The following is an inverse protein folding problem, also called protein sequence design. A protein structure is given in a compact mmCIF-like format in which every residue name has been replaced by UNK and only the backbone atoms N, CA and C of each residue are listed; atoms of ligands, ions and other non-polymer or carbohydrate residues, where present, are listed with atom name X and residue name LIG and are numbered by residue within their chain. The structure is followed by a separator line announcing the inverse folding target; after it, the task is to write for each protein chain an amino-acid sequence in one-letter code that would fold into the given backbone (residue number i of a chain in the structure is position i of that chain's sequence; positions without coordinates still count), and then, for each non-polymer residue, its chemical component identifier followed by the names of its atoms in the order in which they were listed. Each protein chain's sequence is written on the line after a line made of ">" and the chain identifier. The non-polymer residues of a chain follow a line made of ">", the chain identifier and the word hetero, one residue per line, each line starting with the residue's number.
data_IF_769069810222
#
_entry.id   IF_769069810222
#
_cell.length_a   1.000
_cell.length_b   1.000
_cell.length_c   1.000
_cell.angle_alpha   90.00
_cell.angle_beta   90.00
_cell.angle_gamma   90.00
#
_symmetry.space_group_name_H-M   'P 1'
#
loop_
_entity.id
_entity.type
_entity.pdbx_description
1 polymer ?
#
# COMPACT_ATOMS: atom_id res chain seq x y z
N UNK A 1 -1.50 -3.42 3.96
CA UNK A 1 -0.98 -4.73 4.08
C UNK A 1 0.32 -4.99 5.06
N UNK A 2 1.08 -4.36 5.47
CA UNK A 2 1.98 -5.29 6.33
C UNK A 2 1.42 -5.42 7.59
N UNK A 3 0.53 -4.19 7.99
CA UNK A 3 0.39 -4.58 9.98
C UNK A 3 -1.03 -5.50 9.89
N UNK A 4 -2.00 -5.77 8.22
CA UNK A 4 -2.92 -7.01 8.96
C UNK A 4 -2.31 -8.58 8.82
N UNK A 5 -1.36 -8.44 8.00
CA UNK A 5 -0.29 -9.88 7.58
C UNK A 5 -0.01 -10.49 8.94
N UNK A 6 0.90 -9.59 9.87
CA UNK A 6 1.52 -9.30 11.24
C UNK A 6 0.26 -9.51 12.54
N UNK A 7 -1.12 -9.19 12.36
CA UNK A 7 -1.94 -9.01 12.97
C UNK A 7 -2.36 -10.18 13.21
N UNK A 8 -2.64 -10.67 12.14
CA UNK A 8 -3.65 -11.56 11.69
C UNK A 8 -2.83 -13.37 12.54
N UNK A 9 -1.61 -13.18 11.72
CA UNK A 9 -0.66 -14.35 12.45
C UNK A 9 -0.40 -13.82 13.89
N UNK A 10 0.59 -13.13 14.46
CA UNK A 10 0.62 -13.04 15.74
C UNK A 10 -0.68 -13.52 16.61
N UNK A 11 -1.63 -12.62 16.28
CA UNK A 11 -3.00 -12.98 17.20
C UNK A 11 -2.35 -11.52 18.16
N UNK A 12 -1.67 -10.61 17.96
CA UNK A 12 -1.26 -9.85 19.01
C UNK A 12 -0.83 -8.76 18.91
N UNK A 13 -1.82 -7.78 18.46
CA UNK A 13 -1.67 -6.60 17.86
C UNK A 13 -1.06 -5.61 18.71
N UNK A 14 -1.05 -5.28 20.14
CA UNK A 14 -0.33 -5.42 20.88
C UNK A 14 0.99 -5.31 20.98
N UNK A 15 1.32 -6.35 20.29
CA UNK A 15 2.95 -6.55 20.50
C UNK A 15 3.33 -5.57 19.09
N UNK A 16 2.59 -5.06 18.06
CA UNK A 16 2.92 -4.48 16.66
C UNK A 16 2.75 -2.32 17.54
N UNK A 17 4.38 -2.47 17.49
CA UNK A 17 4.19 -0.64 16.86
C UNK A 17 4.41 -0.38 15.28
N UNK A 18 3.71 0.92 14.96
CA UNK A 18 3.83 1.18 14.29
C UNK A 18 4.66 2.49 13.57
N UNK A 19 5.94 2.16 12.96
CA UNK A 19 7.08 2.77 12.70
C UNK A 19 6.86 4.28 12.15
N UNK A 20 6.84 5.50 12.77
CA UNK A 20 6.82 7.09 11.76
C UNK A 20 8.10 7.51 11.88
N UNK A 21 8.30 8.19 10.48
CA UNK A 21 9.92 8.76 10.42
C UNK A 21 9.62 10.52 10.78
N UNK A 22 10.53 11.02 11.60
CA UNK A 22 10.57 12.54 11.87
C UNK A 22 11.85 13.51 10.81
N UNK A 23 11.50 11.94 9.14
CA UNK A 23 12.01 13.05 8.58
C UNK A 23 11.17 12.82 6.88
N UNK A 24 11.69 13.61 5.99
CA UNK A 24 10.72 13.47 4.71
C UNK A 24 12.21 13.03 3.89
N UNK A 25 11.07 11.98 2.70
CA UNK A 25 12.25 11.72 1.55
C UNK A 25 11.59 11.72 0.36
N UNK A 26 12.89 12.47 -0.73
CA UNK A 26 12.47 12.84 -1.02
C UNK A 26 13.27 12.84 -3.06
N UNK A 27 12.42 12.65 -3.98
CA UNK A 27 13.04 12.37 -5.30
C UNK A 27 12.93 13.75 -6.29
N UNK A 28 13.95 13.22 -7.21
CA UNK A 28 14.31 14.30 -8.28
C UNK A 28 13.58 13.78 -9.98
N UNK A 29 13.79 14.93 -10.37
CA UNK A 29 13.25 14.09 -12.00
C UNK A 29 11.68 13.28 -11.89
N UNK A 30 10.99 14.13 -11.20
CA UNK A 30 9.32 13.52 -10.91
C UNK A 30 9.05 14.17 -12.28
N UNK A 31 8.15 12.99 -12.98
CA UNK A 31 7.42 13.57 -13.68
C UNK A 31 5.33 13.65 -13.23
N UNK A 32 4.70 13.67 -14.17
CA UNK A 32 3.22 13.46 -14.02
C UNK A 32 2.94 12.67 -13.02
N UNK A 33 1.52 12.81 -11.99
CA UNK A 33 0.57 11.57 -11.99
C UNK A 33 0.61 10.30 -12.58
N UNK A 34 0.61 9.29 -12.09
CA UNK A 34 0.58 7.67 -12.70
C UNK A 34 -0.68 7.98 -12.77
N UNK A 35 -1.65 8.32 -11.58
CA UNK A 35 -3.28 8.62 -12.36
C UNK A 35 -3.78 10.19 -12.32
N UNK A 36 -4.62 10.61 -13.00
CA UNK A 36 -4.48 11.95 -13.31
C UNK A 36 -5.72 12.57 -12.17
N UNK A 37 -6.35 11.35 -11.39
CA UNK A 37 -7.10 11.71 -10.09
C UNK A 37 -6.42 11.94 -8.92
N UNK A 38 -5.08 11.58 -8.67
CA UNK A 38 -4.54 11.19 -7.91
C UNK A 38 -3.15 11.50 -8.16
N UNK A 39 -2.74 13.15 -7.16
CA UNK A 39 -1.36 13.82 -7.71
C UNK A 39 -0.77 12.95 -6.74
N UNK A 40 -0.40 12.06 -5.54
CA UNK A 40 0.24 11.10 -4.44
C UNK A 40 1.11 10.52 -5.72
N UNK A 41 0.96 9.60 -6.26
CA UNK A 41 1.69 8.37 -7.26
C UNK A 41 1.93 9.20 -8.19
N UNK A 42 3.43 9.02 -8.46
CA UNK A 42 4.28 9.86 -9.46
C UNK A 42 5.95 8.89 -9.78
N UNK A 43 5.67 9.00 -10.71
CA UNK A 43 7.56 8.28 -11.10
C UNK A 43 8.25 9.41 -11.38
N UNK A 44 9.69 8.75 -10.46
CA UNK A 44 10.90 9.70 -11.08
C UNK A 44 11.55 9.05 -12.27
N UNK A 45 12.16 9.94 -13.54
CA UNK A 45 13.11 9.66 -13.85
C UNK A 45 14.84 9.56 -13.94
N UNK A 46 15.33 8.33 -14.20
CA UNK A 46 16.51 7.81 -13.95
C UNK A 46 17.65 9.09 -14.83
N UNK A 47 18.45 9.17 -14.31
CA UNK A 47 19.55 10.26 -15.13
C UNK A 47 20.82 9.12 -14.87
N UNK A 48 21.48 9.22 -15.85
CA UNK A 48 22.57 8.10 -16.55
C UNK A 48 22.17 6.64 -15.82
N UNK A 49 21.09 6.45 -15.44
CA UNK A 49 20.93 4.82 -14.58
C UNK A 49 20.55 5.04 -13.31
N UNK A 50 20.73 6.39 -13.02
CA UNK A 50 20.64 6.45 -11.29
C UNK A 50 19.10 7.66 -10.89
N UNK A 51 18.54 6.96 -10.25
CA UNK A 51 17.08 7.90 -9.30
C UNK A 51 18.04 8.85 -8.56
N UNK A 52 17.70 9.92 -8.32
CA UNK A 52 17.64 11.20 -7.55
C UNK A 52 17.56 11.53 -6.52
N UNK A 53 17.29 11.51 -5.55
CA UNK A 53 16.82 11.84 -4.31
C UNK A 53 17.43 12.16 -2.68
N UNK A 54 16.67 11.95 -1.81
CA UNK A 54 17.35 11.65 -0.31
C UNK A 54 16.61 11.96 0.59
N UNK A 55 16.77 12.01 1.91
CA UNK A 55 15.86 12.60 2.71
C UNK A 55 16.27 14.20 3.91
N UNK A 56 15.70 14.39 4.10
CA UNK A 56 15.92 15.65 4.97
C UNK A 56 15.34 15.90 6.07
N UNK A 57 15.68 16.41 7.70
CA UNK A 57 15.19 16.21 8.66
C UNK A 57 14.19 17.00 8.58
N UNK A 58 13.01 16.59 9.78
CA UNK A 58 11.67 17.45 9.80
C UNK A 58 11.97 18.77 10.39
N UNK A 59 13.20 19.05 10.75
CA UNK A 59 13.33 20.77 11.43
C UNK A 59 14.09 21.30 10.51
N UNK A 60 14.27 20.40 9.36
CA UNK A 60 15.07 21.14 8.13
C UNK A 60 14.20 21.20 7.32
N UNK A 61 12.99 20.60 7.24
CA UNK A 61 12.06 20.50 5.72
C UNK A 61 11.85 22.09 5.41
N UNK A 62 12.00 23.47 5.59
CA UNK A 62 11.58 24.63 5.83
C UNK A 62 12.44 25.08 5.13
N UNK A 63 14.08 25.22 5.50
CA UNK A 63 15.11 25.40 4.81
C UNK A 63 14.95 25.44 2.89
N UNK A 64 14.58 24.12 2.26
CA UNK A 64 14.31 23.59 1.20
C UNK A 64 13.19 23.29 0.44
N UNK A 65 12.07 23.27 1.44
CA UNK A 65 10.71 23.34 1.06
C UNK A 65 9.65 24.22 1.48
N UNK A 66 8.76 24.65 1.09
CA UNK A 66 7.87 25.17 0.93
C UNK A 66 6.58 24.47 1.62
N UNK A 67 7.07 24.33 3.13
CA UNK A 67 5.75 23.86 4.00
C UNK A 67 4.41 24.17 3.59
N UNK A 68 4.30 25.51 3.07
CA UNK A 68 2.47 25.70 3.02
C UNK A 68 1.99 25.42 1.75
N UNK A 69 3.07 24.89 0.83
CA UNK A 69 2.18 24.16 -0.43
C UNK A 69 2.23 22.52 -0.33
N UNK A 70 2.40 22.18 1.42
CA UNK A 70 2.36 20.71 1.80
C UNK A 70 0.39 20.15 1.66
N UNK A 71 0.32 19.01 0.98
CA UNK A 71 -0.78 18.38 1.14
C UNK A 71 -1.03 17.15 1.50
N UNK A 72 -2.43 17.11 2.30
CA UNK A 72 -2.76 16.00 2.80
C UNK A 72 -3.33 15.24 1.98
N UNK A 73 -2.49 13.57 1.66
CA UNK A 73 -3.50 13.05 0.79
C UNK A 73 -4.47 12.01 1.40
N UNK A 74 -5.90 11.98 1.08
CA UNK A 74 -6.94 11.61 1.73
C UNK A 74 -6.95 10.05 1.89
N UNK A 75 -6.39 9.37 1.10
CA UNK A 75 -6.42 7.91 1.11
C UNK A 75 -5.06 7.06 1.87
N UNK A 76 -4.17 7.78 1.87
CA UNK A 76 -2.60 7.59 2.52
C UNK A 76 -2.61 8.39 4.23
N UNK A 77 -2.91 9.38 4.12
CA UNK A 77 -3.14 10.00 4.85
C UNK A 77 -1.45 10.55 5.67
N UNK A 78 -0.75 11.22 4.39
CA UNK A 78 0.59 11.24 4.55
C UNK A 78 0.34 12.69 3.99
N UNK A 79 1.49 13.31 4.41
CA UNK A 79 1.65 14.79 3.20
C UNK A 79 2.52 14.76 2.42
N UNK A 80 2.52 15.61 1.61
CA UNK A 80 3.33 15.60 0.27
C UNK A 80 3.81 17.17 -0.01
N UNK A 81 5.08 17.50 -0.92
CA UNK A 81 4.74 17.86 -1.79
C UNK A 81 5.48 18.36 -2.61
N UNK A 82 4.59 18.65 -4.07
CA UNK A 82 4.76 18.40 -5.39
C UNK A 82 5.46 19.55 -6.01
N UNK A 83 6.62 19.82 -5.91
CA UNK A 83 7.15 20.59 -6.56
C UNK A 83 7.21 20.73 -8.50
N UNK A 84 6.23 21.07 -9.15
CA UNK A 84 6.23 21.16 -10.73
C UNK A 84 7.42 21.59 -11.75
N UNK A 85 7.52 22.76 -10.68
CA UNK A 85 9.02 23.74 -11.65
C UNK A 85 10.30 23.12 -11.08
N UNK A 86 10.59 22.52 -10.50
CA UNK A 86 11.68 21.88 -9.77
C UNK A 86 11.80 20.29 -10.51
N UNK A 87 10.41 19.85 -10.79
CA UNK A 87 10.50 18.51 -10.69
C UNK A 87 10.29 17.61 -9.45
N UNK A 88 10.41 17.77 -8.18
CA UNK A 88 10.62 17.46 -6.93
C UNK A 88 9.53 17.30 -6.54
N UNK A 89 9.57 15.98 -5.52
CA UNK A 89 8.37 15.22 -4.68
C UNK A 89 9.26 15.38 -3.41
N UNK A 90 8.76 15.71 -2.42
CA UNK A 90 8.76 14.95 -1.35
C UNK A 90 7.39 14.42 -0.57
N UNK A 91 7.91 13.33 0.23
CA UNK A 91 6.69 12.55 1.21
C UNK A 91 7.49 12.82 2.44
N UNK A 92 6.43 12.67 3.74
CA UNK A 92 6.76 13.35 5.18
C UNK A 92 5.94 13.46 6.34
N UNK A 93 6.19 13.31 7.22
CA UNK A 93 5.10 13.41 8.73
C UNK A 93 5.03 14.93 8.63
N UNK A 94 3.71 15.22 9.18
CA UNK A 94 3.56 16.22 9.94
C UNK A 94 2.90 15.83 11.19
N UNK A 95 2.37 16.98 12.05
CA UNK A 95 1.56 16.86 13.70
C UNK A 95 0.16 16.45 13.35
N UNK A 96 -0.39 16.63 11.88
CA UNK A 96 -1.69 16.19 11.47
C UNK A 96 -1.61 14.64 11.10
N UNK A 97 -0.72 14.03 10.39
CA UNK A 97 -0.64 12.79 9.93
C UNK A 97 -0.18 11.71 10.91
N UNK A 98 0.86 12.25 11.83
CA UNK A 98 0.87 11.30 13.16
C UNK A 98 -0.64 11.23 14.48
N UNK A 99 -1.31 12.43 14.22
CA UNK A 99 -2.51 12.08 15.03
C UNK A 99 -3.12 11.31 14.21
N UNK A 100 -3.98 11.53 13.04
CA UNK A 100 -4.38 10.69 12.29
C UNK A 100 -3.76 8.82 12.34
N UNK A 101 -2.28 8.69 12.39
CA UNK A 101 -1.92 7.37 12.69
C UNK A 101 -2.01 7.27 13.87
N UNK A 102 -1.76 7.91 15.44
CA UNK A 102 -2.03 7.53 16.30
C UNK A 102 -2.81 7.16 16.90
N UNK A 103 -3.87 7.85 16.64
CA UNK A 103 -5.91 7.50 16.33
C UNK A 103 -5.36 6.21 15.55
N UNK A 104 -5.47 6.06 14.71
CA UNK A 104 -5.58 4.83 13.81
C UNK A 104 -4.89 3.59 14.95
N UNK A 105 -3.57 3.26 15.57
CA UNK A 105 -2.83 2.52 16.16
C UNK A 105 -3.70 2.09 17.43
N UNK A 106 -4.22 3.20 17.59
CA UNK A 106 -5.49 2.72 19.45
C UNK A 106 -6.55 2.04 18.25
N UNK A 107 -7.54 2.57 17.74
CA UNK A 107 -8.60 1.89 16.62
C UNK A 107 -7.85 0.47 16.07
N UNK A 108 -7.17 0.27 16.01
CA UNK A 108 -6.28 -1.15 15.35
C UNK A 108 -5.46 -2.27 16.94
N UNK A 109 -6.09 -1.35 17.77
CA UNK A 109 -5.29 -2.42 18.97
C UNK A 109 -3.63 -2.51 18.81
N UNK A 110 -2.71 -1.64 17.83
CA UNK A 110 -1.95 -1.74 18.26
C UNK A 110 -0.89 -1.28 18.97
N UNK A 111 0.08 -1.81 19.84
CA UNK A 111 1.23 -1.55 20.78
C UNK A 111 1.26 0.05 21.05
N UNK A 112 1.98 0.33 20.03
CA UNK A 112 2.16 2.01 19.83
C UNK A 112 2.38 2.60 19.05
N UNK A 113 3.26 3.98 18.88
CA UNK A 113 4.26 4.22 18.13
C UNK A 113 5.75 3.62 18.24
N UNK A 114 6.21 4.32 17.12
CA UNK A 114 7.85 3.78 17.54
C UNK A 114 8.41 5.34 16.57
N UNK A 115 9.29 5.76 16.49
CA UNK A 115 9.75 6.88 16.18
C UNK A 115 11.53 7.09 15.34
N UNK A 116 11.30 7.16 14.38
CA UNK A 116 13.13 7.80 13.71
C UNK A 116 13.02 9.19 12.97
N UNK A 117 13.91 9.87 13.39
CA UNK A 117 15.09 9.64 14.60
C UNK A 117 14.32 11.15 15.67
N UNK A 118 14.66 10.90 17.15
CA UNK A 118 14.22 12.07 17.78
C UNK A 118 14.80 13.15 17.87
N UNK A 119 16.63 12.82 17.22
CA UNK A 119 17.00 14.24 16.91
C UNK A 119 17.04 14.92 15.14
N UNK A 120 15.60 14.58 14.58
CA UNK A 120 15.52 14.79 13.36
C UNK A 120 13.97 15.85 13.70
N UNK A 121 13.47 15.56 14.65
CA UNK A 121 12.35 17.07 15.18
C UNK A 121 13.19 18.12 15.23
N UNK A 122 12.11 19.23 15.27
CA UNK A 122 12.44 20.78 15.62
C UNK A 122 12.49 21.21 17.31
N UNK A 123 12.87 22.19 17.03
CA UNK A 123 13.56 22.81 18.82
C UNK A 123 12.10 22.99 19.91
N UNK A 124 10.96 22.27 18.78
CA UNK A 124 9.51 22.24 19.82
C UNK A 124 9.14 21.22 20.29
N UNK A 125 9.84 20.43 19.70
CA UNK A 125 9.45 18.54 19.70
C UNK A 125 8.09 18.51 19.11
N UNK A 126 7.68 19.38 18.20
CA UNK A 126 6.80 19.28 17.77
C UNK A 126 6.03 18.10 17.45
N UNK A 127 6.70 16.93 16.68
CA UNK A 127 6.29 16.04 15.99
C UNK A 127 6.30 15.11 17.38
N UNK A 128 7.28 14.89 18.23
CA UNK A 128 7.42 14.16 19.42
C UNK A 128 6.14 14.27 20.30
N UNK A 129 5.92 15.66 20.35
CA UNK A 129 4.43 16.22 21.16
C UNK A 129 3.46 16.16 20.37
N UNK A 130 3.02 15.46 19.02
CA UNK A 130 1.81 14.82 18.32
C UNK A 130 1.94 13.59 18.63
N UNK A 131 2.93 12.90 18.59
CA UNK A 131 3.05 11.40 19.22
C UNK A 131 2.87 11.50 20.71
N UNK A 132 3.36 11.84 21.39
CA UNK A 132 3.03 11.28 22.92
C UNK A 132 1.84 12.49 23.81
N UNK A 133 1.68 12.97 22.83
CA UNK A 133 -0.09 13.35 23.31
C UNK A 133 -1.40 12.69 22.90
N UNK A 134 -1.16 11.59 21.91
CA UNK A 134 -2.24 11.15 21.79
C UNK A 134 -2.13 10.21 22.46
N UNK A 135 -3.68 9.81 23.09
CA UNK A 135 -3.63 8.76 24.05
C UNK A 135 -4.34 7.41 23.61
N UNK A 136 -3.07 6.98 23.54
CA UNK A 136 -2.48 5.52 22.87
C UNK A 136 -3.33 4.57 23.69
N UNK A 137 -4.10 5.24 25.09
CA UNK A 137 -4.19 3.79 26.30
C UNK A 137 -5.85 4.08 26.20
N UNK A 138 -6.42 4.95 25.64
CA UNK A 138 -7.60 4.98 25.53
C UNK A 138 -8.68 3.16 24.86
N UNK A 139 -8.05 2.93 24.25
CA UNK A 139 -8.71 1.58 23.38
C UNK A 139 -8.42 0.42 23.98
N UNK A 140 -7.87 0.57 24.99
CA UNK A 140 -7.55 -0.74 25.89
C UNK A 140 -6.45 -1.85 25.52
N UNK A 141 -6.05 -2.65 26.62
CA UNK A 141 -5.29 -3.42 25.83
C UNK A 141 -5.49 -5.29 25.64
N UNK A 142 -6.13 -4.99 24.16
CA UNK A 142 -6.76 -5.93 23.82
C UNK A 142 -5.35 -6.38 22.56
N UNK A 143 -5.62 -7.77 21.99
CA UNK A 143 -5.14 -8.32 21.03
C UNK A 143 -6.23 -8.91 20.00
N UNK A 144 -7.38 -8.55 20.27
CA UNK A 144 -8.74 -8.35 19.58
C UNK A 144 -7.77 -7.86 17.89
N UNK A 145 -7.96 -8.64 17.01
CA UNK A 145 -7.78 -8.38 15.49
C UNK A 145 -8.88 -7.56 14.73
N UNK A 146 -8.96 -6.41 14.50
CA UNK A 146 -9.86 -5.26 14.25
C UNK A 146 -10.58 -5.97 12.66
N UNK A 147 -9.82 -6.58 12.12
CA UNK A 147 -9.95 -6.74 10.61
C UNK A 147 -10.13 -8.32 10.18
N UNK A 148 -10.81 -8.60 8.86
CA UNK A 148 -10.71 -9.69 8.24
C UNK A 148 -9.28 -10.13 8.35
N UNK A 149 -8.84 -11.69 8.42
CA UNK A 149 -7.89 -12.33 8.25
C UNK A 149 -7.74 -13.07 6.69
N UNK A 150 -6.97 -12.47 6.11
CA UNK A 150 -6.71 -14.12 4.73
C UNK A 150 -6.38 -14.82 5.34
N UNK A 151 -6.81 -16.02 5.53
CA UNK A 151 -7.47 -17.59 5.76
C UNK A 151 -6.23 -18.39 5.35
N UNK A 152 -5.08 -17.65 4.91
CA UNK A 152 -4.32 -18.54 4.32
C UNK A 152 -2.61 -17.74 4.81
N UNK A 153 -1.57 -18.95 4.55
CA UNK A 153 -0.43 -17.99 5.17
C UNK A 153 0.58 -18.03 3.80
N UNK A 154 -0.05 -18.97 2.38
CA UNK A 154 0.96 -18.65 1.31
C UNK A 154 0.57 -17.77 0.56
N UNK A 155 1.27 -17.26 -0.35
CA UNK A 155 0.62 -15.99 -1.65
C UNK A 155 0.54 -16.54 -2.77
N UNK A 156 -1.02 -16.54 -2.81
CA UNK A 156 -1.76 -16.79 -4.07
C UNK A 156 -2.22 -16.13 -5.23
N UNK A 157 -1.21 -15.06 -5.13
CA UNK A 157 -1.60 -13.69 -6.03
C UNK A 157 -0.29 -12.98 -6.89
N UNK A 158 -0.48 -12.45 -7.84
CA UNK A 158 0.96 -12.18 -8.28
C UNK A 158 1.17 -10.19 -7.47
N UNK A 159 2.41 -10.08 -7.27
CA UNK A 159 3.21 -9.14 -6.67
C UNK A 159 4.81 -8.74 -7.16
N UNK A 160 4.91 -7.13 -7.16
CA UNK A 160 6.06 -7.48 -6.84
C UNK A 160 7.51 -7.95 -6.54
N UNK A 161 7.51 -9.02 -5.51
CA UNK A 161 8.16 -9.84 -5.11
C UNK A 161 8.27 -11.42 -5.91
N UNK A 162 7.00 -11.44 -6.33
CA UNK A 162 7.22 -12.48 -6.96
C UNK A 162 6.86 -13.14 -8.49
N UNK A 163 6.74 -11.90 -9.23
CA UNK A 163 6.14 -11.61 -10.82
C UNK A 163 7.13 -10.25 -11.17
N UNK A 164 7.39 -10.51 -12.57
CA UNK A 164 7.49 -9.26 -13.52
C UNK A 164 6.43 -8.80 -13.40
N UNK A 165 6.35 -7.38 -14.32
CA UNK A 165 5.25 -6.94 -14.90
C UNK A 165 3.92 -7.26 -15.50
N UNK A 166 4.37 -8.23 -16.59
CA UNK A 166 3.00 -8.82 -17.46
C UNK A 166 2.34 -9.64 -16.63
N UNK A 167 2.32 -9.94 -15.54
CA UNK A 167 2.20 -11.26 -14.54
C UNK A 167 1.20 -10.01 -13.43
N UNK A 168 1.34 -9.31 -12.73
CA UNK A 168 1.30 -8.34 -11.86
C UNK A 168 -0.21 -7.82 -12.53
N UNK A 169 -1.59 -8.16 -11.66
CA UNK A 169 -3.04 -7.79 -11.54
C UNK A 169 -3.47 -8.69 -12.69
N UNK A 170 -2.92 -10.38 -12.96
CA UNK A 170 -3.90 -11.11 -13.80
C UNK A 170 -4.31 -12.38 -12.64
N UNK A 171 -5.84 -13.05 -12.76
CA UNK A 171 -6.09 -13.94 -11.62
C UNK A 171 -7.16 -14.77 -12.84
N UNK A 172 -7.28 -16.05 -12.11
CA UNK A 172 -8.30 -17.32 -12.50
C UNK A 172 -7.48 -17.80 -13.52
N UNK A 173 -8.14 -18.21 -14.67
CA UNK A 173 -7.81 -19.28 -15.70
C UNK A 173 -7.23 -18.73 -16.10
N UNK A 174 -6.93 -17.68 -16.92
CA UNK A 174 -6.26 -16.37 -18.06
C UNK A 174 -5.44 -16.03 -17.36
N UNK A 175 -4.74 -16.35 -15.85
CA UNK A 175 -3.52 -16.03 -15.94
C UNK A 175 -2.81 -17.31 -15.51
N UNK A 176 -1.30 -16.96 -15.72
CA UNK A 176 -0.01 -17.51 -15.26
C UNK A 176 -0.14 -18.07 -13.67
N UNK A 177 0.36 -19.53 -13.75
CA UNK A 177 0.40 -20.00 -12.36
C UNK A 177 1.17 -20.04 -11.53
N UNK A 178 0.21 -19.80 -10.51
CA UNK A 178 1.19 -19.72 -9.21
C UNK A 178 0.94 -20.84 -8.52
N UNK A 179 2.21 -21.66 -8.32
CA UNK A 179 3.02 -22.72 -8.10
C UNK A 179 1.94 -23.73 -8.60
N UNK A 180 1.88 -23.53 -9.85
CA UNK A 180 0.78 -24.77 -10.23
C UNK A 180 -0.65 -24.23 -10.24
N UNK A 181 -1.13 -23.33 -9.83
CA UNK A 181 -2.58 -23.36 -9.47
C UNK A 181 -3.05 -21.53 -10.39
N UNK A 182 -4.27 -21.68 -10.95
CA UNK A 182 -4.38 -20.77 -10.71
C UNK A 182 -4.75 -19.65 -9.86
N UNK A 183 -3.72 -18.01 -10.49
CA UNK A 183 -3.97 -17.45 -8.97
C UNK A 183 -5.04 -16.28 -8.58
N UNK A 184 -5.10 -16.00 -7.58
CA UNK A 184 -6.35 -14.93 -7.25
C UNK A 184 -6.21 -13.37 -6.60
N UNK A 185 -6.79 -12.79 -6.37
CA UNK A 185 -6.47 -11.09 -6.36
C UNK A 185 -6.06 -10.93 -4.54
N UNK A 186 -5.45 -10.47 -4.37
CA UNK A 186 -5.10 -9.82 -2.73
C UNK A 186 -6.41 -9.78 -2.44
N UNK A 187 -6.97 -10.38 -1.24
CA UNK A 187 -7.97 -9.89 -0.48
C UNK A 187 -7.80 -8.05 -0.05
N UNK A 188 -6.73 -8.18 0.48
CA UNK A 188 -6.19 -6.70 1.35
C UNK A 188 -5.62 -5.41 0.17
N UNK A 189 -6.00 -6.14 -0.94
CA UNK A 189 -5.73 -4.65 -1.95
C UNK A 189 -6.74 -3.90 -2.31
N UNK A 190 -6.71 -2.70 -1.98
CA UNK A 190 -7.91 -1.60 -1.83
C UNK A 190 -8.71 -1.43 -3.13
N UNK A 191 -8.10 -1.77 -4.58
CA UNK A 191 -8.23 -1.19 -5.72
C UNK A 191 -8.44 -2.46 -6.58
N UNK A 192 -7.90 -3.65 -6.30
CA UNK A 192 -7.53 -4.60 -7.24
C UNK A 192 -7.52 -6.41 -6.41
N UNK A 193 -9.24 -5.94 -5.58
CA UNK A 193 -9.61 -7.62 -4.98
C UNK A 193 -9.99 -8.33 -5.80
N UNK A 194 -11.06 -8.22 -6.50
CA UNK A 194 -11.79 -8.95 -7.13
C UNK A 194 -11.56 -9.10 -8.16
N UNK A 195 -11.42 -10.84 -8.48
CA UNK A 195 -11.12 -11.20 -9.98
C UNK A 195 -12.54 -11.37 -10.60
N UNK A 196 -12.22 -9.96 -11.90
CA UNK A 196 -12.94 -9.88 -12.98
C UNK A 196 -13.43 -11.45 -13.91
N UNK A 197 -14.23 -11.33 -14.90
CA UNK A 197 -14.67 -12.60 -16.00
C UNK A 197 -13.70 -12.60 -16.73
N UNK A 198 -12.56 -11.82 -17.15
CA UNK A 198 -11.51 -11.76 -17.93
C UNK A 198 -10.26 -12.24 -17.46
N UNK A 199 -10.13 -12.46 -15.93
CA UNK A 199 -8.98 -13.09 -15.28
C UNK A 199 -7.82 -11.70 -14.89
N UNK A 200 -8.63 -10.46 -14.86
CA UNK A 200 -7.82 -9.40 -14.28
C UNK A 200 -8.21 -9.28 -12.76
N UNK A 201 -7.84 -8.74 -11.93
CA UNK A 201 -7.81 -8.03 -10.54
C UNK A 201 -8.26 -6.71 -11.07
N UNK A 202 -9.11 -6.36 -10.07
CA UNK A 202 -9.91 -4.98 -10.19
C UNK A 202 -10.69 -4.36 -8.82
N UNK A 203 -11.52 -3.56 -9.46
CA UNK A 203 -13.20 -3.38 -8.61
C UNK A 203 -14.19 -2.53 -9.22
N UNK A 204 -14.75 -2.39 -8.73
CA UNK A 204 -16.18 -2.01 -9.19
C UNK A 204 -17.08 -2.87 -9.75
N UNK A 205 -18.32 -3.04 -10.34
CA UNK A 205 -19.13 -3.43 -11.01
C UNK A 205 -18.54 -4.67 -11.54
N UNK A 206 -17.96 -4.68 -12.59
CA UNK A 206 -17.47 -5.61 -14.05
C UNK A 206 -16.44 -6.76 -13.21
N UNK A 207 -15.97 -6.25 -11.61
CA UNK A 207 -14.91 -6.63 -11.35
C UNK A 207 -15.09 -7.96 -10.19
N UNK A 208 -16.75 -7.16 -9.55
CA UNK A 208 -16.69 -7.32 -8.09
C UNK A 208 -18.42 -8.24 -8.13
N UNK A 209 -19.24 -7.86 -9.00
CA UNK A 209 -20.83 -7.82 -9.59
C UNK A 209 -20.79 -9.08 -10.00
N UNK A 210 -20.25 -9.48 -11.02
CA UNK A 210 -20.61 -10.34 -12.15
C UNK A 210 -20.62 -11.66 -11.42
N UNK A 211 -21.78 -13.10 -12.45
CA UNK A 211 -21.79 -14.17 -12.31
C UNK A 211 -20.50 -14.91 -11.57
N UNK A 212 -19.91 -14.73 -12.23
CA UNK A 212 -18.19 -16.10 -12.70
C UNK A 212 -17.01 -14.96 -11.60
N UNK A 213 -17.54 -13.70 -11.41
CA UNK A 213 -16.75 -13.14 -10.50
C UNK A 213 -16.31 -13.40 -8.63
N UNK A 214 -14.99 -13.04 -8.62
CA UNK A 214 -15.31 -13.60 -7.31
C UNK A 214 -14.11 -11.79 -6.41
N UNK A 215 -15.09 -11.64 -5.46
CA UNK A 215 -15.03 -10.48 -4.34
C UNK A 215 -14.13 -11.03 -3.11
N UNK A 216 -12.95 -11.39 -3.14
CA UNK A 216 -12.23 -11.72 -1.97
C UNK A 216 -11.96 -10.83 -0.48
N UNK A 217 -12.20 -9.39 -1.30
CA UNK A 217 -12.64 -8.66 0.21
C UNK A 217 -13.28 -8.83 0.67
N UNK A 218 -14.87 -8.66 -0.02
CA UNK A 218 -16.00 -9.07 1.01
C UNK A 218 -16.56 -10.61 1.18
N UNK A 219 -15.38 -11.50 0.69
CA UNK A 219 -15.58 -12.95 1.72
C UNK A 219 -14.12 -13.26 0.79
N UNK A 220 -12.75 -13.22 2.12
CA UNK A 220 -11.67 -13.63 2.08
C UNK A 220 -11.61 -15.23 2.03
N UNK A 221 -12.56 -15.89 2.92
CA UNK A 221 -12.45 -17.34 2.77
C UNK A 221 -12.51 -18.62 1.30
N UNK A 222 -13.07 -16.94 0.08
CA UNK A 222 -12.89 -18.14 -1.15
C UNK A 222 -11.82 -18.44 -1.67
N UNK A 223 -10.90 -17.90 -1.11
CA UNK A 223 -9.26 -18.34 -1.31
C UNK A 223 -8.68 -20.23 -0.58
N UNK A 224 -10.05 -20.16 0.43
CA UNK A 224 -9.67 -21.68 0.80
C UNK A 224 -10.36 -22.43 0.38
N UNK A 225 -11.22 -22.15 -0.40
CA UNK A 225 -11.70 -23.35 -2.08
C UNK A 225 -10.11 -23.78 -2.45
N UNK A 226 -10.68 -25.23 -2.63
CA UNK A 226 -9.36 -26.09 -3.27
C UNK A 226 -8.77 -25.09 -4.48
N UNK A 227 -7.74 -24.43 -4.95
CA UNK A 227 -6.93 -24.61 -5.93
C UNK A 227 -7.27 -24.89 -7.26
N UNK A 228 -7.49 -24.57 -8.05
CA UNK A 228 -8.35 -25.09 -9.11
C UNK A 228 -6.38 -25.23 -9.48
N UNK A 229 -6.12 -26.67 -10.05
CA UNK A 229 -5.42 -27.33 -11.07
C UNK A 229 -5.58 -27.10 -12.34
N UNK A 230 -4.98 -26.67 -13.33
CA UNK A 230 -5.30 -26.43 -14.96
C UNK A 230 -5.51 -28.33 -14.83
N UNK A 231 -6.03 -28.70 -15.97
CA UNK A 231 -6.06 -30.02 -16.17
C UNK A 231 -5.44 -30.25 -17.75
N UNK A 232 -5.14 -29.32 -18.36
CA UNK A 232 -4.97 -29.18 -19.89
C UNK A 232 -4.27 -27.98 -19.78
N UNK A 233 -3.13 -28.39 -20.23
CA UNK A 233 -2.01 -27.12 -20.93
C UNK A 233 -2.06 -25.98 -21.20
N UNK A 234 -1.85 -25.03 -20.06
CA UNK A 234 -2.65 -23.24 -20.41
C UNK A 234 -2.12 -22.99 -22.21
N UNK A 235 -3.20 -22.93 -22.64
CA UNK A 235 -2.71 -21.62 -23.88
C UNK A 235 -3.31 -20.37 -23.81
N UNK A 236 -2.15 -19.17 -23.78
CA UNK A 236 -2.35 -18.13 -24.11
C UNK A 236 -2.63 -17.99 -25.32
N UNK A 237 -4.28 -17.19 -25.17
CA UNK A 237 -4.62 -16.09 -26.52
C UNK A 237 -3.98 -14.62 -26.06
N UNK A 238 -2.81 -14.22 -26.87
CA UNK A 238 -3.08 -12.57 -27.40
C UNK A 238 -3.99 -12.05 -27.89
N UNK A 239 -4.75 -11.40 -27.29
CA UNK A 239 -5.46 -10.72 -28.73
C UNK A 239 -4.70 -9.64 -29.62
N UNK A 240 -3.56 -9.76 -29.93
CA UNK A 240 -2.50 -10.06 -31.24
C UNK A 240 -2.65 -10.18 -31.83
N UNK A 241 -3.30 -11.75 -31.84
CA UNK A 241 -3.08 -12.78 -32.72
C UNK A 241 -4.37 -12.71 -33.97
N UNK A 242 -5.06 -11.85 -34.00
CA UNK A 242 -6.10 -11.77 -35.47
C UNK A 242 -5.64 -10.88 -36.31
N UNK A 243 -4.51 -10.06 -36.63
CA UNK A 243 -4.04 -9.53 -37.58
C UNK A 243 -2.66 -10.75 -38.41
N UNK A 244 -3.00 -11.23 -39.10
CA UNK A 244 -1.33 -12.08 -40.01
C UNK A 244 -1.65 -13.44 -40.01
N UNK A 245 -3.05 -14.34 -40.85
CA UNK A 245 -2.39 -15.30 -41.71
C UNK A 245 -3.83 -14.97 -42.62
#
# INVERSE_FOLDING_TARGET
>A
YKRKFYACRSKKPSQLNMGVPFYGRYWENVGGAIDGEDEMWRTADAVDGKYQGGYVAWKDIGDSWDLSAARLHDKSRAPYIWNAGARKFLGFENQESLREKAKYATEENLGGLMIWAIDQDDSADSLLSAVSSANLCDGGSGNAVKHTCVPIDDVRWWNPENSDESKQGRCGKYAPLIVGFYPVCDPDDPGYACCGKHGFCGSGAEFCECPECADYRKDPSLITKEPTKPTRPITWHTEEGQRGR
#
